data_IF_724591465667
#
_entry.id   IF_724591465667
#
_cell.length_a   1.000
_cell.length_b   1.000
_cell.length_c   1.000
_cell.angle_alpha   90.00
_cell.angle_beta   90.00
_cell.angle_gamma   90.00
#
_symmetry.space_group_name_H-M   'P 1'
#
loop_
_entity.id
_entity.type
_entity.pdbx_description
1 polymer ?
#
# COMPACT_ATOMS: atom_id res chain seq x y z
N UNK A 1 10.97 -29.50 5.81
CA UNK A 1 9.68 -29.63 4.97
C UNK A 1 9.00 -28.47 4.92
N UNK A 2 9.43 -27.77 3.90
CA UNK A 2 8.51 -26.42 3.80
C UNK A 2 6.88 -26.17 3.23
N UNK A 3 6.08 -26.35 3.62
CA UNK A 3 4.72 -26.85 3.69
C UNK A 3 4.24 -25.96 2.15
N UNK A 4 3.85 -26.50 0.93
CA UNK A 4 3.00 -25.52 -0.18
C UNK A 4 2.46 -24.35 0.32
N UNK A 5 1.77 -24.46 1.25
CA UNK A 5 0.70 -23.23 1.68
C UNK A 5 1.66 -22.14 1.92
N UNK A 6 3.10 -22.14 2.42
CA UNK A 6 4.03 -20.87 2.84
C UNK A 6 4.01 -19.93 1.35
N UNK A 7 4.44 -20.19 -0.09
CA UNK A 7 4.45 -19.64 -1.32
C UNK A 7 3.16 -18.84 -1.63
N UNK A 8 1.56 -20.02 -0.98
CA UNK A 8 0.52 -18.86 -1.72
C UNK A 8 0.21 -17.85 -0.74
N UNK A 9 0.77 -17.47 0.33
CA UNK A 9 0.34 -16.69 1.29
C UNK A 9 1.09 -15.29 1.18
N UNK A 10 1.75 -15.43 0.16
CA UNK A 10 3.08 -14.34 -0.19
C UNK A 10 2.95 -14.16 -1.64
N UNK A 11 3.58 -12.63 -1.79
CA UNK A 11 3.87 -11.88 -3.06
C UNK A 11 2.43 -12.71 -4.52
N UNK A 12 3.60 -13.02 -5.57
CA UNK A 12 2.60 -12.91 -6.91
C UNK A 12 1.64 -14.08 -6.66
N UNK A 13 1.98 -15.12 -5.74
CA UNK A 13 0.82 -16.58 -5.87
C UNK A 13 -0.29 -15.54 -4.60
N UNK A 14 -0.48 -15.09 -3.71
CA UNK A 14 -1.30 -13.81 -3.21
C UNK A 14 -1.69 -12.93 -4.07
N UNK A 15 -0.95 -12.13 -4.58
CA UNK A 15 -1.47 -11.18 -5.71
C UNK A 15 -2.68 -12.13 -6.63
N UNK A 16 -2.40 -12.85 -7.17
CA UNK A 16 -2.85 -13.73 -8.12
C UNK A 16 -4.44 -14.16 -8.08
N UNK A 17 -4.27 -14.34 -6.66
CA UNK A 17 -6.18 -14.71 -5.65
C UNK A 17 -6.69 -13.75 -5.71
N UNK A 18 -5.86 -12.67 -5.21
CA UNK A 18 -6.59 -11.37 -5.25
C UNK A 18 -7.17 -10.61 -6.46
N UNK A 19 -6.57 -11.04 -7.78
CA UNK A 19 -6.90 -10.17 -9.06
C UNK A 19 -7.84 -11.19 -9.58
N UNK A 20 -7.98 -12.67 -9.13
CA UNK A 20 -9.37 -13.36 -9.53
C UNK A 20 -10.43 -13.51 -8.99
N UNK A 21 -10.48 -12.87 -7.31
CA UNK A 21 -11.27 -12.84 -6.66
C UNK A 21 -11.99 -11.30 -7.37
N UNK A 22 -10.81 -10.06 -7.60
CA UNK A 22 -11.45 -8.73 -8.44
C UNK A 22 -12.10 -9.33 -9.69
N UNK A 23 -12.06 -10.27 -10.65
CA UNK A 23 -11.75 -10.37 -11.59
C UNK A 23 -13.36 -10.86 -11.53
N UNK A 24 -13.96 -11.69 -10.35
CA UNK A 24 -14.79 -11.99 -10.55
C UNK A 24 -16.21 -11.49 -9.98
N UNK A 25 -16.13 -9.77 -9.64
CA UNK A 25 -16.98 -8.84 -9.10
C UNK A 25 -15.90 -7.50 -9.19
N UNK A 26 -15.76 -6.90 -10.02
CA UNK A 26 -15.06 -5.80 -10.48
C UNK A 26 -15.39 -4.42 -9.73
N UNK A 27 -16.79 -4.30 -9.66
CA UNK A 27 -17.58 -3.08 -9.54
C UNK A 27 -17.88 -3.00 -7.88
N UNK A 28 -17.20 -4.24 -6.94
CA UNK A 28 -17.75 -4.33 -5.53
C UNK A 28 -16.23 -3.49 -5.32
N UNK A 29 -16.46 -2.47 -4.10
CA UNK A 29 -15.79 -1.16 -3.36
C UNK A 29 -14.98 -2.21 -2.42
N UNK A 30 -13.55 -1.66 -3.24
CA UNK A 30 -12.10 -1.52 -2.06
C UNK A 30 -12.44 -1.94 -1.38
N UNK A 31 -12.95 -1.09 -0.26
CA UNK A 31 -13.59 -1.25 1.10
C UNK A 31 -15.11 -0.76 1.15
N UNK A 32 -15.35 -2.08 1.43
CA UNK A 32 -16.79 -1.86 1.50
C UNK A 32 -17.72 -1.02 2.40
N UNK A 33 -17.06 -0.59 3.58
CA UNK A 33 -17.42 0.14 4.66
C UNK A 33 -17.28 2.06 4.13
N UNK A 34 -16.92 1.79 2.74
CA UNK A 34 -16.58 3.21 1.83
C UNK A 34 -16.69 3.49 0.70
N UNK A 35 -17.38 4.07 0.74
CA UNK A 35 -18.17 4.11 -0.90
C UNK A 35 -17.59 5.23 -1.93
N UNK A 36 -16.64 6.22 -1.39
CA UNK A 36 -15.58 6.73 -1.99
C UNK A 36 -14.13 6.36 -2.09
N UNK A 37 -13.84 4.86 -1.68
CA UNK A 37 -13.15 4.10 -2.20
C UNK A 37 -13.18 3.70 -3.28
N UNK A 38 -14.65 3.62 -4.54
CA UNK A 38 -15.04 3.73 -5.36
C UNK A 38 -14.62 1.74 -5.48
N UNK A 39 -15.21 1.16 -6.92
CA UNK A 39 -15.04 0.03 -7.09
C UNK A 39 -13.62 -0.34 -7.42
N UNK A 40 -13.55 -1.49 -7.31
CA UNK A 40 -11.46 -2.40 -7.77
C UNK A 40 -11.51 -1.48 -8.99
N UNK A 41 -12.15 -2.13 -10.30
CA UNK A 41 -12.37 -1.68 -11.93
C UNK A 41 -13.38 -0.90 -12.17
N UNK A 42 -12.89 0.24 -12.10
CA UNK A 42 -13.57 1.32 -12.98
C UNK A 42 -13.72 1.16 -14.51
N UNK A 43 -15.25 0.66 -14.99
CA UNK A 43 -14.86 0.03 -16.78
C UNK A 43 -14.27 -1.14 -16.84
N UNK A 44 -13.28 -0.97 -17.94
CA UNK A 44 -12.54 -2.43 -18.33
C UNK A 44 -11.31 -1.63 -17.94
N UNK A 45 -10.40 -3.27 -17.29
CA UNK A 45 -9.09 -2.98 -17.01
C UNK A 45 -7.94 -2.68 -17.63
N UNK A 46 -7.13 -1.70 -17.18
CA UNK A 46 -6.19 -1.19 -17.81
C UNK A 46 -4.62 -1.64 -17.46
N UNK A 47 -4.25 -2.89 -18.10
CA UNK A 47 -2.78 -3.27 -17.88
C UNK A 47 -1.99 -2.45 -18.40
N UNK A 48 -0.79 -2.28 -18.04
CA UNK A 48 0.48 -1.90 -18.05
C UNK A 48 0.69 -2.66 -19.07
N UNK A 49 1.74 -2.37 -20.17
CA UNK A 49 2.06 -3.25 -21.18
C UNK A 49 3.46 -3.61 -20.28
N UNK A 50 3.56 -5.11 -20.77
CA UNK A 50 4.84 -5.85 -20.15
C UNK A 50 6.12 -5.55 -20.39
N UNK A 51 6.51 -5.04 -21.67
CA UNK A 51 7.72 -3.91 -22.00
C UNK A 51 8.30 -2.33 -20.99
N UNK A 52 7.15 -2.16 -20.58
CA UNK A 52 6.86 -0.74 -20.02
C UNK A 52 7.05 -1.31 -18.47
N UNK A 53 6.28 -2.65 -17.86
CA UNK A 53 6.75 -3.12 -16.44
C UNK A 53 8.46 -3.22 -16.93
N UNK A 54 9.03 -4.18 -17.41
CA UNK A 54 9.81 -4.91 -17.44
C UNK A 54 11.39 -3.78 -16.83
N UNK A 55 11.39 -2.69 -17.32
CA UNK A 55 12.45 -1.89 -16.82
C UNK A 55 11.80 -0.61 -15.89
N UNK A 56 10.55 -0.99 -15.18
CA UNK A 56 9.90 0.04 -14.52
C UNK A 56 10.61 -0.49 -12.89
N UNK A 57 11.28 0.83 -12.49
CA UNK A 57 11.40 1.12 -11.05
C UNK A 57 10.58 2.59 -10.27
N UNK A 58 10.57 2.94 -8.99
CA UNK A 58 10.34 4.03 -8.39
C UNK A 58 11.37 5.19 -8.80
N UNK A 59 11.02 6.25 -8.83
CA UNK A 59 11.85 7.39 -8.60
C UNK A 59 13.00 7.16 -8.09
N UNK A 60 12.58 6.99 -6.93
CA UNK A 60 13.94 6.70 -6.19
C UNK A 60 15.49 5.43 -6.29
N UNK A 61 15.02 4.91 -7.78
CA UNK A 61 15.21 3.65 -7.75
C UNK A 61 15.41 3.00 -7.10
N UNK A 62 14.35 2.38 -6.37
CA UNK A 62 13.86 1.15 -5.82
C UNK A 62 13.13 0.43 -6.95
N UNK A 63 13.40 -0.99 -6.93
CA UNK A 63 12.73 -2.17 -7.37
C UNK A 63 11.17 -1.92 -7.08
N UNK A 64 10.27 -2.12 -8.03
CA UNK A 64 8.94 -2.07 -8.05
C UNK A 64 8.67 -3.37 -7.53
N UNK A 65 8.05 -3.72 -5.95
CA UNK A 65 7.06 -5.09 -5.46
C UNK A 65 6.61 -6.02 -6.23
N UNK A 66 7.24 -7.11 -6.49
CA UNK A 66 6.41 -8.61 -7.38
C UNK A 66 5.01 -7.89 -7.56
N UNK A 67 4.39 -8.40 -6.39
CA UNK A 67 2.74 -7.67 -5.92
C UNK A 67 2.41 -6.69 -6.87
N UNK A 68 3.05 -5.40 -6.89
CA UNK A 68 2.71 -4.06 -7.85
C UNK A 68 3.43 -4.44 -9.21
N UNK A 69 3.82 -5.03 -9.42
CA UNK A 69 4.29 -5.56 -11.62
C UNK A 69 3.04 -6.50 -11.74
N UNK A 70 2.67 -7.41 -10.88
CA UNK A 70 1.50 -8.48 -11.12
C UNK A 70 0.86 -7.68 -11.24
N UNK A 71 -0.23 -7.01 -10.01
CA UNK A 71 -1.33 -6.14 -9.85
C UNK A 71 -1.45 -5.12 -11.44
N UNK A 72 -0.13 -4.45 -12.01
CA UNK A 72 0.07 -3.05 -12.74
C UNK A 72 -0.41 -4.17 -14.48
N UNK A 73 0.10 -5.29 -14.36
CA UNK A 73 -0.01 -6.15 -15.50
C UNK A 73 -1.24 -6.79 -15.97
N UNK A 74 -2.36 -6.30 -14.74
CA UNK A 74 -3.71 -6.47 -15.12
C UNK A 74 -4.18 -5.26 -14.70
N UNK A 75 -4.54 -4.53 -13.99
CA UNK A 75 -4.88 -3.51 -14.07
C UNK A 75 -4.30 -1.82 -13.09
N UNK A 76 -4.37 -1.00 -14.06
CA UNK A 76 -3.53 0.41 -13.05
C UNK A 76 -4.74 0.93 -12.81
N UNK A 77 -6.12 1.17 -13.24
CA UNK A 77 -7.11 2.00 -12.98
C UNK A 77 -7.11 2.59 -11.43
N UNK A 78 -7.09 1.58 -10.54
CA UNK A 78 -6.93 1.88 -9.03
C UNK A 78 -6.00 2.67 -8.65
N UNK A 79 -4.65 2.72 -9.56
CA UNK A 79 -3.47 3.28 -8.49
C UNK A 79 -3.83 4.83 -9.46
N UNK A 80 -3.92 5.20 -10.35
CA UNK A 80 -4.52 5.85 -11.19
C UNK A 80 -5.84 6.90 -10.81
N UNK A 81 -6.59 6.54 -9.81
CA UNK A 81 -7.72 7.09 -8.83
C UNK A 81 -7.23 7.86 -7.80
N UNK A 82 -5.68 6.86 -6.98
CA UNK A 82 -5.27 6.47 -6.50
C UNK A 82 -3.72 8.20 -6.20
N UNK A 83 -3.96 8.64 -7.41
CA UNK A 83 -2.90 9.57 -7.90
C UNK A 83 -1.47 9.24 -8.11
N UNK A 84 -1.20 7.73 -8.20
CA UNK A 84 0.05 6.69 -8.69
C UNK A 84 0.92 7.40 -9.38
N UNK A 85 -0.08 8.36 -10.58
CA UNK A 85 0.94 8.52 -11.35
C UNK A 85 0.21 10.35 -12.01
N UNK A 86 1.81 10.87 -12.70
CA UNK A 86 1.81 11.58 -13.70
C UNK A 86 1.30 12.29 -14.69
N UNK A 87 0.89 12.97 -16.03
CA UNK A 87 1.61 12.87 -16.92
C UNK A 87 3.28 12.98 -16.98
N UNK A 88 3.93 11.87 -18.13
CA UNK A 88 5.59 11.91 -18.06
C UNK A 88 5.37 13.25 -18.87
N UNK A 89 6.85 13.57 -18.70
CA UNK A 89 7.85 14.45 -19.41
C UNK A 89 8.51 13.70 -20.45
N UNK A 90 7.94 13.48 -21.75
CA UNK A 90 8.96 13.61 -22.99
C UNK A 90 8.36 12.20 -24.01
N UNK A 91 8.58 11.56 -24.59
CA UNK A 91 7.83 10.96 -25.61
C UNK A 91 7.90 9.03 -25.53
N UNK A 92 8.46 9.09 -24.39
CA UNK A 92 9.47 7.33 -24.09
C UNK A 92 8.15 6.73 -23.26
N UNK A 93 7.38 7.65 -22.61
CA UNK A 93 6.38 7.21 -21.95
C UNK A 93 5.23 8.05 -21.59
N UNK A 94 4.04 7.35 -21.08
CA UNK A 94 2.73 8.35 -21.06
C UNK A 94 2.39 8.47 -19.58
N UNK A 95 2.88 8.59 -18.40
CA UNK A 95 2.88 8.47 -17.52
C UNK A 95 4.47 7.85 -16.72
N UNK A 96 4.31 8.63 -15.59
CA UNK A 96 5.35 8.37 -14.65
C UNK A 96 4.95 8.42 -12.94
N UNK A 97 5.50 7.23 -12.41
CA UNK A 97 4.83 7.48 -10.53
C UNK A 97 5.14 8.97 -10.05
N UNK A 98 4.46 9.14 -9.06
CA UNK A 98 4.36 10.25 -8.55
C UNK A 98 4.07 10.39 -6.90
N UNK A 99 4.90 9.73 -6.44
CA UNK A 99 5.05 10.02 -4.86
C UNK A 99 5.00 11.06 -4.33
N UNK A 100 5.03 10.57 -3.10
CA UNK A 100 5.42 12.36 -2.05
C UNK A 100 5.45 12.21 -1.14
N UNK A 101 6.59 13.14 0.03
CA UNK A 101 7.02 12.65 1.26
C UNK A 101 5.87 12.13 2.22
N UNK A 102 6.07 11.35 2.98
CA UNK A 102 4.74 11.36 4.03
C UNK A 102 3.90 12.49 4.24
N UNK A 103 4.63 13.49 4.83
CA UNK A 103 3.93 14.95 5.29
C UNK A 103 3.43 15.35 4.27
N UNK A 104 3.56 15.84 3.18
CA UNK A 104 2.80 16.07 1.66
C UNK A 104 1.91 15.38 1.66
N UNK A 105 1.85 14.06 1.17
CA UNK A 105 1.25 13.06 1.70
C UNK A 105 -0.25 13.00 2.47
N UNK A 106 -0.07 13.34 3.57
CA UNK A 106 -0.72 13.16 4.67
C UNK A 106 -1.81 14.33 5.00
N UNK A 107 -0.93 15.86 4.45
CA UNK A 107 -1.76 16.85 4.31
C UNK A 107 -2.57 17.10 3.00
N UNK A 108 -2.36 16.46 2.21
CA UNK A 108 -3.15 16.23 1.00
C UNK A 108 -4.51 15.37 1.08
N UNK A 109 -3.95 14.11 2.00
CA UNK A 109 -5.22 13.10 2.44
C UNK A 109 -5.93 13.55 3.44
N UNK A 110 -5.38 14.14 4.39
CA UNK A 110 -5.99 14.28 5.44
C UNK A 110 -6.34 16.05 6.27
N UNK A 111 -6.08 16.68 5.19
CA UNK A 111 -6.18 18.35 5.20
C UNK A 111 -4.85 19.21 6.17
N UNK A 112 -4.50 20.13 5.62
CA UNK A 112 -2.96 20.80 6.65
C UNK A 112 -3.28 20.57 8.35
N UNK A 113 -4.11 20.69 8.52
CA UNK A 113 -4.21 20.44 9.98
C UNK A 113 -3.74 18.90 10.73
N UNK A 114 -4.85 18.22 10.31
CA UNK A 114 -4.71 17.07 10.55
C UNK A 114 -3.15 15.70 9.70
N UNK A 115 -2.90 16.59 8.94
CA UNK A 115 -1.62 15.77 8.26
C UNK A 115 -0.20 16.33 8.70
N UNK A 116 -0.34 17.68 9.15
CA UNK A 116 1.23 18.17 9.51
C UNK A 116 1.21 17.08 10.38
N UNK A 117 1.21 16.53 11.69
CA UNK A 117 2.12 15.74 12.13
C UNK A 117 2.67 14.63 12.26
N UNK A 118 2.86 14.09 10.71
CA UNK A 118 2.97 13.09 10.15
C UNK A 118 4.53 13.63 9.07
N UNK A 119 4.60 14.96 8.91
CA UNK A 119 5.56 15.53 8.24
C UNK A 119 7.03 15.62 9.00
N UNK A 120 7.18 15.25 10.57
CA UNK A 120 8.50 14.74 11.36
C UNK A 120 9.06 12.94 11.19
N UNK A 121 7.68 12.06 10.29
CA UNK A 121 7.75 11.06 10.01
C UNK A 121 8.91 11.04 8.51
N UNK A 122 8.53 11.70 7.48
CA UNK A 122 8.86 12.02 6.23
C UNK A 122 10.40 11.25 5.73
N UNK A 123 11.73 11.89 6.45
CA UNK A 123 12.55 11.36 6.20
C UNK A 123 12.89 9.54 6.57
N UNK A 124 11.94 8.90 7.35
CA UNK A 124 12.14 7.51 7.41
C UNK A 124 11.78 7.05 6.37
N UNK A 125 10.97 7.55 5.39
CA UNK A 125 10.75 6.56 3.87
C UNK A 125 11.24 7.44 2.96
N UNK A 126 11.75 6.55 1.53
CA UNK A 126 12.24 7.11 0.18
C UNK A 126 10.80 7.56 -0.07
N UNK A 127 10.31 7.30 -0.62
CA UNK A 127 8.97 7.50 -1.28
C UNK A 127 7.40 7.12 -0.71
N UNK A 128 6.36 7.88 -0.56
CA UNK A 128 4.87 7.50 -0.54
C UNK A 128 4.01 7.10 -1.40
N UNK A 129 3.19 6.25 -1.03
CA UNK A 129 1.93 5.89 -2.32
C UNK A 129 0.92 5.89 -1.71
N UNK A 130 -0.47 6.74 -2.01
CA UNK A 130 -1.88 6.93 -1.27
C UNK A 130 -2.47 5.57 -1.50
N UNK A 131 -3.06 4.83 -1.08
CA UNK A 131 -4.14 3.66 -1.34
C UNK A 131 -5.72 3.68 -0.52
N UNK A 132 -6.56 3.10 -1.47
CA UNK A 132 -7.22 3.19 -1.25
C UNK A 132 -7.55 3.00 0.38
N UNK A 133 -7.92 3.86 0.92
CA UNK A 133 -8.21 3.95 2.65
C UNK A 133 -9.20 5.23 3.38
N UNK A 134 -10.15 4.83 4.27
CA UNK A 134 -10.58 5.05 5.30
C UNK A 134 -11.16 5.87 5.07
N UNK A 135 -12.25 6.70 6.53
CA UNK A 135 -13.51 7.51 6.06
C UNK A 135 -11.98 8.79 7.16
N UNK A 136 -11.66 8.72 8.67
CA UNK A 136 -10.81 8.86 9.58
C UNK A 136 -9.38 8.31 9.37
N UNK A 137 -8.95 7.85 8.43
CA UNK A 137 -7.39 7.37 8.39
C UNK A 137 -7.30 6.95 7.00
N UNK A 138 -6.06 7.23 6.56
CA UNK A 138 -5.51 7.07 4.96
C UNK A 138 -4.22 5.47 4.97
N UNK A 139 -4.62 4.61 3.98
CA UNK A 139 -3.36 4.02 3.79
C UNK A 139 -2.60 4.11 3.05
N UNK A 140 -1.20 4.16 3.28
CA UNK A 140 -0.30 4.43 2.34
C UNK A 140 1.09 3.57 2.09
N UNK A 141 1.82 2.84 1.00
CA UNK A 141 2.11 1.83 0.62
C UNK A 141 3.88 3.32 1.23
N UNK A 142 4.81 2.55 1.24
CA UNK A 142 5.76 3.36 1.62
C UNK A 142 6.95 2.62 1.54
N UNK A 143 8.05 3.13 0.52
CA UNK A 143 9.02 3.16 -0.26
C UNK A 143 10.49 2.72 1.37
N UNK A 144 11.41 1.60 1.17
CA UNK A 144 12.13 1.82 1.78
C UNK A 144 13.23 0.72 1.54
N UNK A 145 14.09 0.02 2.58
CA UNK A 145 13.92 -1.84 2.44
C UNK A 145 12.76 -2.61 2.33
N UNK A 146 12.93 -3.22 1.30
CA UNK A 146 12.04 -4.61 0.91
C UNK A 146 12.19 -5.88 2.05
N UNK A 147 11.24 -6.15 2.14
CA UNK A 147 11.23 -7.75 2.96
C UNK A 147 11.74 -8.75 2.30
N UNK A 148 11.68 -10.12 2.46
CA UNK A 148 12.20 -11.08 1.92
C UNK A 148 11.39 -11.66 0.69
N UNK A 149 10.37 -10.95 0.57
CA UNK A 149 9.87 -11.32 -0.68
C UNK A 149 9.59 -9.85 -1.57
N UNK A 150 10.88 -8.84 -1.26
CA UNK A 150 10.75 -7.61 -2.43
C UNK A 150 9.33 -6.48 -2.24
N UNK A 151 8.77 -6.87 -0.97
CA UNK A 151 7.32 -6.25 -0.78
C UNK A 151 7.74 -5.29 0.35
N UNK A 152 7.09 -3.68 0.24
CA UNK A 152 6.88 -2.77 1.01
C UNK A 152 5.81 -2.93 1.61
N UNK A 153 6.28 -2.51 3.11
CA UNK A 153 4.68 -2.08 4.13
C UNK A 153 3.39 -1.21 3.38
N UNK A 154 2.24 -1.50 4.17
CA UNK A 154 1.39 -0.48 3.78
C UNK A 154 1.31 -0.12 5.97
N UNK A 155 1.09 1.28 5.76
CA UNK A 155 0.75 1.98 6.95
C UNK A 155 -0.67 2.49 6.86
N UNK A 156 -1.23 2.52 8.19
CA UNK A 156 -2.36 3.17 8.43
C UNK A 156 -1.69 4.42 9.25
N UNK A 157 -2.45 5.75 8.73
CA UNK A 157 -2.66 6.76 8.93
C UNK A 157 -4.06 7.22 9.73
N UNK A 158 -3.56 7.19 10.59
CA UNK A 158 -5.36 7.31 11.42
C UNK A 158 -5.18 8.58 12.30
N UNK A 159 -6.02 9.27 12.53
CA UNK A 159 -6.80 10.80 12.97
C UNK A 159 -7.69 10.81 14.20
N UNK A 160 -8.60 9.56 14.25
CA UNK A 160 -9.82 9.89 14.88
C UNK A 160 -9.67 10.37 16.37
N UNK A 161 -8.38 9.65 17.16
CA UNK A 161 -8.02 10.57 18.35
C UNK A 161 -6.76 10.97 18.83
N UNK A 162 -5.63 10.70 18.27
CA UNK A 162 -4.25 11.19 18.07
C UNK A 162 -3.90 10.72 16.55
N UNK A 163 -3.26 11.99 16.16
CA UNK A 163 -2.73 11.29 14.73
C UNK A 163 -1.53 9.98 15.49
N UNK A 164 -1.36 8.72 14.55
CA UNK A 164 -0.95 7.86 14.62
C UNK A 164 -0.56 7.10 13.53
N UNK A 165 0.62 6.78 13.24
CA UNK A 165 0.90 5.42 11.83
C UNK A 165 1.42 4.57 12.42
N UNK A 166 0.40 3.38 12.04
CA UNK A 166 0.48 2.29 12.80
C UNK A 166 0.48 0.95 10.71
N UNK A 167 1.79 -0.01 11.28
CA UNK A 167 2.22 -0.57 10.63
C UNK A 167 0.54 -1.91 9.94
N UNK A 168 -0.02 -1.65 8.93
CA UNK A 168 -0.94 -2.26 8.69
C UNK A 168 -1.06 -3.39 8.34
N UNK A 169 -0.19 -3.56 6.97
CA UNK A 169 0.35 -4.84 6.37
C UNK A 169 1.93 -4.59 6.35
N UNK A 170 2.18 -5.95 5.92
CA UNK A 170 3.69 -6.31 5.60
C UNK A 170 3.92 -6.04 3.89
N UNK A 171 3.49 -5.96 3.44
CA UNK A 171 3.21 -5.78 1.77
C UNK A 171 2.07 -5.42 0.82
N UNK A 172 1.76 -4.89 -0.35
CA UNK A 172 1.01 -4.27 -1.10
C UNK A 172 0.21 -5.95 -1.81
N UNK A 173 0.91 -6.98 -1.41
CA UNK A 173 0.02 -8.19 -1.77
C UNK A 173 -0.68 -8.78 -1.25
N UNK A 174 -0.27 -8.34 0.68
CA UNK A 174 -1.35 -8.93 1.52
C UNK A 174 -2.43 -7.92 1.85
N UNK A 175 -2.30 -6.60 1.37
CA UNK A 175 -3.25 -5.64 1.13
C UNK A 175 -4.23 -5.52 0.25
N UNK A 176 -4.25 -6.16 -0.66
CA UNK A 176 -4.53 -6.76 -2.00
C UNK A 176 -5.37 -7.68 -1.46
N UNK A 177 -4.99 -8.61 -1.34
CA UNK A 177 -5.57 -10.14 -0.71
C UNK A 177 -6.52 -9.71 0.65
N UNK A 178 -6.35 -8.99 1.71
CA UNK A 178 -7.53 -8.74 2.87
C UNK A 178 -8.55 -7.97 2.25
N UNK A 179 -7.83 -6.71 1.03
CA UNK A 179 -9.31 -5.97 0.40
C UNK A 179 -10.02 -6.77 -0.37
N UNK A 180 -9.71 -7.54 -0.77
CA UNK A 180 -10.48 -8.39 -1.90
C UNK A 180 -11.26 -9.67 -1.23
N UNK A 181 -10.80 -10.30 0.35
CA UNK A 181 -11.69 -11.12 0.74
C UNK A 181 -10.99 -12.07 0.74
N UNK A 182 -9.55 -12.16 -0.09
CA UNK A 182 -8.88 -13.93 -0.25
C UNK A 182 -8.36 -14.36 1.34
N UNK A 183 -8.00 -13.12 1.88
CA UNK A 183 -7.69 -13.37 3.42
C UNK A 183 -8.55 -13.24 4.06
N UNK A 184 -8.49 -13.30 5.45
CA UNK A 184 -9.25 -12.61 6.91
C UNK A 184 -7.97 -12.23 8.11
N UNK A 185 -8.72 -11.13 9.00
CA UNK A 185 -7.74 -10.83 10.05
C UNK A 185 -9.27 -11.16 10.91
N UNK A 186 -8.20 -12.09 11.77
CA UNK A 186 -8.56 -12.31 13.27
C UNK A 186 -9.28 -11.37 13.96
N UNK A 187 -8.33 -9.84 14.15
CA UNK A 187 -8.78 -9.00 14.94
C UNK A 187 -8.85 -7.41 14.07
N UNK A 188 -9.54 -6.33 14.72
CA UNK A 188 -9.84 -5.27 14.28
C UNK A 188 -9.07 -4.27 13.97
N UNK A 189 -7.67 -4.35 15.23
CA UNK A 189 -6.59 -3.53 15.15
C UNK A 189 -5.58 -3.27 14.35
N UNK A 190 -5.40 -2.17 13.72
CA UNK A 190 -4.56 -2.63 12.34
C UNK A 190 -3.46 -3.42 12.59
N UNK A 191 -2.35 -3.34 13.02
CA UNK A 191 -1.73 -4.28 13.11
C UNK A 191 -1.93 -5.88 13.21
N UNK A 192 -3.38 -6.18 13.52
CA UNK A 192 -3.26 -7.43 13.72
C UNK A 192 -2.68 -8.64 13.31
N UNK A 193 -2.14 -8.33 12.00
CA UNK A 193 -1.51 -9.22 11.19
C UNK A 193 -0.08 -9.56 12.35
N UNK A 194 -0.08 -8.81 12.70
CA UNK A 194 1.44 -9.21 13.62
C UNK A 194 1.33 -10.54 14.56
N UNK A 195 0.10 -10.69 14.66
CA UNK A 195 0.21 -12.19 15.44
C UNK A 195 -0.58 -13.01 14.49
N UNK A 196 -0.97 -12.72 13.34
CA UNK A 196 -0.68 -13.96 12.66
C UNK A 196 0.69 -14.54 12.10
N UNK A 197 0.88 -15.80 12.19
CA UNK A 197 2.43 -16.55 11.52
C UNK A 197 2.43 -16.73 10.78
N UNK A 198 1.64 -16.19 9.82
CA UNK A 198 1.93 -16.47 8.51
C UNK A 198 2.56 -14.56 7.99
N UNK A 199 2.78 -13.83 8.54
CA UNK A 199 2.97 -12.47 8.18
C UNK A 199 3.31 -11.86 9.30
N UNK A 200 3.73 -12.16 10.35
CA UNK A 200 4.56 -11.56 11.81
C UNK A 200 5.85 -11.58 11.49
N UNK A 201 6.57 -12.50 10.73
CA UNK A 201 7.81 -12.29 10.70
C UNK A 201 7.69 -11.38 9.72
N UNK A 202 7.09 -10.91 8.65
CA UNK A 202 7.13 -9.47 7.87
C UNK A 202 7.05 -8.48 8.34
N UNK A 203 5.99 -8.51 9.28
CA UNK A 203 5.35 -7.28 10.03
C UNK A 203 6.80 -6.94 11.03
N UNK A 204 7.45 -7.70 11.74
CA UNK A 204 8.03 -6.99 12.43
C UNK A 204 9.76 -7.00 11.67
N UNK A 205 10.00 -7.79 10.74
CA UNK A 205 10.99 -6.89 9.66
C UNK A 205 10.94 -5.65 9.53
N UNK A 206 10.09 -5.18 9.20
CA UNK A 206 9.02 -3.69 8.93
C UNK A 206 9.47 -2.78 10.22
N UNK A 207 8.54 -3.12 11.01
CA UNK A 207 8.43 -2.66 12.49
C UNK A 207 10.07 -2.27 12.72
N UNK A 208 11.13 -3.24 12.79
CA UNK A 208 12.60 -2.48 12.49
C UNK A 208 13.06 -1.35 11.53
N UNK A 209 12.75 -1.94 10.36
CA UNK A 209 13.60 -0.95 9.51
C UNK A 209 12.76 1.08 9.79
N UNK A 210 11.53 0.73 10.17
CA UNK A 210 10.78 2.20 10.34
C UNK A 210 10.18 2.74 11.85
N UNK A 211 9.95 1.60 12.53
CA UNK A 211 9.58 2.07 13.99
C UNK A 211 10.33 1.76 14.92
N UNK A 212 11.36 1.71 14.96
CA UNK A 212 12.48 1.06 16.00
C UNK A 212 11.82 -0.10 16.67
N UNK A 213 11.08 -0.71 15.77
CA UNK A 213 10.56 -2.53 16.37
C UNK A 213 9.08 -2.21 16.92
N UNK A 214 8.68 -1.07 17.19
CA UNK A 214 7.51 -1.19 17.26
C UNK A 214 6.63 -1.00 16.22
N UNK A 215 5.05 -1.73 16.41
CA UNK A 215 4.14 -1.46 14.96
C UNK A 215 3.43 -0.70 14.84
N UNK A 216 3.49 0.53 16.05
CA UNK A 216 3.01 2.17 15.79
C UNK A 216 3.74 3.42 16.47
N UNK A 217 3.59 4.28 16.42
CA UNK A 217 3.96 5.48 16.55
C UNK A 217 2.82 6.75 16.83
N UNK A 218 3.07 7.51 17.85
CA UNK A 218 1.75 8.71 17.86
C UNK A 218 2.61 9.69 17.19
N UNK A 219 2.41 10.55 16.46
CA UNK A 219 2.49 11.29 16.00
C UNK A 219 2.49 12.96 16.61
N UNK A 220 3.09 13.29 17.68
CA UNK A 220 2.68 14.23 18.34
C UNK A 220 3.41 15.77 18.50
N UNK A 221 3.90 16.12 16.82
CA UNK A 221 4.84 17.08 16.27
C UNK A 221 3.71 17.79 15.24
N UNK A 222 2.52 18.66 16.44
CA UNK A 222 1.69 19.55 15.79
C UNK A 222 2.58 21.24 15.56
N UNK A 223 2.35 21.50 14.49
CA UNK A 223 2.79 22.76 14.29
C UNK A 223 2.19 23.54 14.97
N UNK A 224 2.99 24.68 15.31
CA UNK A 224 2.69 26.22 16.15
C UNK A 224 1.80 26.93 15.41
#
# INVERSE_FOLDING_TARGET
MTSPTAATDHGIALTERAIVAVRAAPHRLVLDYNRFAGPWVDGQPEPVPAELLAGAVFPSGRPLPPSLRRWLAYDSSLLRRSGWFRPAEGPSRSWEFAPLPLGELAAAALGEGWGAPFGALSERFDECFLLPGGSDSRRVLATGEPDAYGEYPVFALDVDDLPCIELMYPGLDVYLADTAGVIGRSDNGYSALAGDPRYSRRMLTHARHYLAGELHAVCLDWPE
#
